data_IF_275272012679
#
_entry.id   IF_275272012679
#
_cell.length_a   1.000
_cell.length_b   1.000
_cell.length_c   1.000
_cell.angle_alpha   90.00
_cell.angle_beta   90.00
_cell.angle_gamma   90.00
#
_symmetry.space_group_name_H-M   'P 1'
#
loop_
_entity.id
_entity.type
_entity.pdbx_description
1 polymer ?
#
# COMPACT_ATOMS: atom_id res chain seq x y z
N UNK A 1 9.19 6.22 15.32
CA UNK A 1 8.21 7.04 15.01
C UNK A 1 8.92 8.00 13.87
N UNK A 2 9.99 9.01 14.63
CA UNK A 2 10.68 9.83 14.34
C UNK A 2 11.39 9.84 13.24
N UNK A 3 12.03 9.01 13.05
CA UNK A 3 12.77 8.11 11.67
C UNK A 3 12.11 8.23 10.54
N UNK A 4 10.94 7.41 10.38
CA UNK A 4 9.97 7.04 9.26
C UNK A 4 9.47 8.89 8.84
N UNK A 5 8.85 9.43 10.05
CA UNK A 5 8.92 10.82 9.42
C UNK A 5 10.05 11.58 8.71
N UNK A 6 10.70 11.55 9.36
CA UNK A 6 12.28 12.40 8.40
C UNK A 6 12.57 11.63 7.13
N UNK A 7 12.11 10.17 6.96
CA UNK A 7 12.05 9.71 5.89
C UNK A 7 11.05 10.16 4.84
N UNK A 8 10.05 10.19 5.00
CA UNK A 8 8.76 10.84 4.41
C UNK A 8 8.68 12.18 4.10
N UNK A 9 9.13 13.04 4.88
CA UNK A 9 9.73 14.27 4.69
C UNK A 9 10.39 14.64 3.69
N UNK A 10 12.08 13.86 3.83
CA UNK A 10 12.86 13.97 2.65
C UNK A 10 12.29 13.66 1.25
N UNK A 11 11.60 12.40 1.40
CA UNK A 11 11.27 12.12 -0.53
C UNK A 11 10.05 13.03 -0.43
N UNK A 12 9.41 13.41 0.17
CA UNK A 12 8.41 14.19 -0.03
C UNK A 12 9.24 15.95 -0.43
N UNK A 13 9.98 16.11 0.34
CA UNK A 13 10.44 17.62 -0.36
C UNK A 13 11.31 17.13 -1.63
N UNK A 14 11.80 16.17 -1.92
CA UNK A 14 12.28 15.99 -3.35
C UNK A 14 11.15 15.23 -4.74
N UNK A 15 9.97 14.94 -3.94
CA UNK A 15 9.15 14.64 -5.30
C UNK A 15 8.06 15.51 -5.25
N UNK A 16 7.83 16.62 -4.16
CA UNK A 16 6.56 17.34 -4.74
C UNK A 16 7.10 18.25 -5.61
N UNK A 17 8.38 18.98 -5.34
CA UNK A 17 8.56 19.82 -6.35
C UNK A 17 9.12 19.48 -8.22
N UNK A 18 9.38 18.49 -7.58
CA UNK A 18 9.72 17.94 -9.34
C UNK A 18 8.20 17.30 -9.60
N UNK A 19 7.01 16.72 -9.00
CA UNK A 19 5.75 16.48 -9.29
C UNK A 19 5.15 17.83 -9.87
N UNK A 20 5.48 19.26 -9.00
CA UNK A 20 4.88 20.50 -9.51
C UNK A 20 5.85 21.11 -10.77
N UNK A 21 6.70 21.12 -10.60
CA UNK A 21 7.61 21.78 -12.00
C UNK A 21 6.85 20.70 -13.46
N UNK A 22 6.45 19.55 -13.68
CA UNK A 22 6.35 18.54 -14.51
C UNK A 22 4.42 18.76 -14.43
N UNK A 23 4.37 18.46 -13.45
CA UNK A 23 2.34 19.05 -13.66
C UNK A 23 2.14 20.44 -14.00
N UNK A 24 2.36 21.49 -13.87
CA UNK A 24 1.90 22.81 -13.87
C UNK A 24 0.66 22.77 -13.15
N UNK A 25 0.24 22.65 -11.82
CA UNK A 25 -0.97 21.99 -11.17
C UNK A 25 -2.16 23.46 -11.96
N UNK A 26 -1.29 24.86 -11.31
CA UNK A 26 -1.79 26.10 -11.75
C UNK A 26 -2.45 26.36 -13.34
N UNK A 27 -2.89 25.13 -14.32
CA UNK A 27 -3.18 25.53 -15.60
C UNK A 27 -3.96 24.45 -15.56
N UNK A 28 -4.59 23.69 -14.54
CA UNK A 28 -5.42 22.59 -14.50
C UNK A 28 -6.66 22.82 -13.57
N UNK A 29 -7.89 22.09 -13.79
CA UNK A 29 -8.60 22.25 -12.75
C UNK A 29 -7.88 22.05 -11.34
N UNK A 30 -8.45 22.83 -10.73
CA UNK A 30 -7.96 22.60 -9.12
C UNK A 30 -8.25 21.10 -8.65
N UNK A 31 -9.51 20.73 -8.96
CA UNK A 31 -9.81 19.82 -7.74
C UNK A 31 -9.18 18.05 -7.83
N UNK A 32 -9.48 18.04 -9.24
CA UNK A 32 -8.57 16.93 -9.76
C UNK A 32 -6.89 16.85 -9.46
N UNK A 33 -6.36 18.07 -9.59
CA UNK A 33 -4.98 18.19 -9.46
C UNK A 33 -4.43 17.92 -8.07
N UNK A 34 -5.50 18.36 -6.93
CA UNK A 34 -5.12 18.44 -5.49
C UNK A 34 -5.33 16.97 -5.62
N UNK A 35 -6.53 16.16 -5.79
CA UNK A 35 -6.62 14.72 -5.31
C UNK A 35 -4.88 13.74 -5.96
N UNK A 36 -5.18 14.19 -7.55
CA UNK A 36 -3.03 13.58 -7.68
C UNK A 36 -2.29 14.12 -6.73
N UNK A 37 -2.13 14.86 -5.89
CA UNK A 37 -1.06 15.51 -5.53
C UNK A 37 -1.37 14.77 -3.96
N UNK A 38 -2.49 15.12 -3.43
CA UNK A 38 -2.90 13.75 -2.27
C UNK A 38 -2.62 12.36 -2.47
N UNK A 39 -3.05 11.56 -3.85
CA UNK A 39 -2.31 10.39 -4.07
C UNK A 39 -0.94 10.15 -4.53
N UNK A 40 -0.08 11.30 -4.86
CA UNK A 40 1.16 10.81 -4.75
C UNK A 40 1.76 10.95 -3.55
N UNK A 41 1.26 12.05 -2.46
CA UNK A 41 1.68 11.89 -0.96
C UNK A 41 1.76 10.33 -0.43
N UNK A 42 0.45 9.91 -0.89
CA UNK A 42 0.05 9.04 0.10
C UNK A 42 0.76 7.61 -0.78
N UNK A 43 1.20 8.21 -1.34
CA UNK A 43 1.86 6.66 -2.90
C UNK A 43 3.55 6.62 -1.97
N UNK A 44 4.07 7.78 -1.51
CA UNK A 44 5.31 7.76 -1.28
C UNK A 44 5.05 7.70 0.61
N UNK A 45 4.19 7.89 1.42
CA UNK A 45 4.09 7.38 2.17
C UNK A 45 3.71 5.50 2.75
N UNK A 46 2.75 5.35 1.74
CA UNK A 46 2.52 4.15 1.16
C UNK A 46 3.93 3.32 1.65
N UNK A 47 4.27 3.23 0.20
CA UNK A 47 6.23 2.91 -0.01
C UNK A 47 6.92 2.62 1.36
N UNK A 48 7.18 4.02 1.91
CA UNK A 48 8.13 4.25 3.55
C UNK A 48 7.68 3.46 4.26
N UNK A 49 6.21 3.19 4.62
CA UNK A 49 5.61 2.32 5.67
C UNK A 49 5.40 0.84 5.11
N UNK A 50 5.23 0.14 4.23
CA UNK A 50 5.33 -0.83 3.49
C UNK A 50 7.20 -1.87 3.03
N UNK A 51 7.32 -0.78 2.78
CA UNK A 51 9.11 -1.01 2.21
C UNK A 51 9.98 -0.81 3.28
N UNK A 52 9.77 -0.48 4.25
CA UNK A 52 10.69 -0.79 5.76
C UNK A 52 11.63 -2.21 6.19
N UNK A 53 12.60 -1.78 5.66
CA UNK A 53 13.33 -3.38 5.65
C UNK A 53 14.89 -3.29 5.61
N UNK A 54 15.83 -4.26 5.56
CA UNK A 54 16.96 -4.37 5.35
C UNK A 54 17.80 -4.10 3.83
N UNK A 55 17.54 -2.75 3.81
CA UNK A 55 18.17 -2.18 2.16
C UNK A 55 19.91 -2.77 2.24
N UNK A 56 20.23 -3.56 1.70
CA UNK A 56 21.68 -4.27 1.90
C UNK A 56 22.38 -4.20 0.06
N UNK A 57 23.11 -4.30 -0.26
CA UNK A 57 23.47 -4.59 -1.40
C UNK A 57 22.96 -5.56 -2.47
N UNK A 58 22.33 -5.11 -3.81
CA UNK A 58 21.49 -6.46 -4.79
C UNK A 58 22.12 -7.75 -4.07
N UNK A 59 23.53 -7.82 -4.50
CA UNK A 59 23.41 -8.98 -4.33
C UNK A 59 23.55 -10.13 -3.09
N UNK A 60 23.62 -9.22 -1.52
CA UNK A 60 23.04 -9.71 -0.35
C UNK A 60 21.58 -10.31 -0.20
N UNK A 61 20.69 -9.03 -0.61
CA UNK A 61 19.36 -9.06 -0.87
C UNK A 61 18.98 -10.16 -1.74
N UNK A 62 19.70 -10.52 -3.02
CA UNK A 62 19.11 -11.90 -3.66
C UNK A 62 19.55 -13.36 -2.90
N UNK A 63 20.79 -12.88 -2.41
CA UNK A 63 21.50 -13.92 -1.18
C UNK A 63 20.35 -14.23 -0.35
N UNK A 64 19.84 -13.31 0.82
CA UNK A 64 19.01 -13.39 1.82
C UNK A 64 17.21 -14.18 1.02
N UNK A 65 17.06 -13.68 0.04
CA UNK A 65 15.50 -14.09 -1.06
C UNK A 65 15.90 -15.51 -1.08
N UNK A 66 16.93 -16.08 -1.64
CA UNK A 66 17.32 -17.23 -1.86
C UNK A 66 16.88 -18.11 -0.81
N UNK A 67 17.80 -18.13 0.32
CA UNK A 67 17.59 -18.37 1.22
C UNK A 67 16.99 -18.69 1.70
N UNK A 68 16.01 -17.89 2.16
CA UNK A 68 14.46 -17.81 3.07
C UNK A 68 13.81 -18.60 1.97
N UNK A 69 13.75 -18.35 0.49
CA UNK A 69 12.70 -19.81 -0.47
C UNK A 69 13.18 -21.03 0.02
N UNK A 70 14.72 -21.26 0.18
CA UNK A 70 15.09 -22.40 0.29
C UNK A 70 14.85 -23.30 1.46
N UNK A 71 14.99 -22.11 3.07
CA UNK A 71 14.70 -22.96 3.92
C UNK A 71 13.08 -22.74 4.58
N UNK A 72 12.06 -22.00 3.66
CA UNK A 72 10.94 -21.82 4.22
C UNK A 72 10.81 -20.41 5.36
N UNK A 73 11.89 -20.05 5.90
CA UNK A 73 11.83 -18.93 6.97
C UNK A 73 11.42 -17.49 6.55
N UNK A 74 10.43 -17.21 7.49
CA UNK A 74 9.49 -15.92 6.82
C UNK A 74 8.71 -16.28 5.52
N UNK A 75 8.69 -17.14 5.47
CA UNK A 75 7.41 -17.26 4.31
C UNK A 75 6.29 -18.01 4.93
N UNK A 76 5.06 -17.11 5.48
CA UNK A 76 3.93 -17.48 6.19
C UNK A 76 2.56 -17.81 4.54
N UNK A 77 2.62 -18.71 4.22
CA UNK A 77 1.70 -19.00 3.07
C UNK A 77 0.33 -19.88 3.22
N UNK A 78 0.40 -19.98 4.86
CA UNK A 78 -0.96 -20.79 5.41
C UNK A 78 -2.21 -19.58 5.26
N UNK A 79 -3.34 -19.32 4.55
CA UNK A 79 -4.27 -18.27 4.82
C UNK A 79 -5.18 -18.42 5.99
N UNK A 80 -5.20 -17.51 6.26
CA UNK A 80 -6.26 -17.00 8.08
C UNK A 80 -5.83 -18.02 9.18
N UNK A 81 -3.90 -17.98 9.26
CA UNK A 81 -3.57 -18.38 10.18
C UNK A 81 -2.99 -16.92 10.65
N UNK A 82 -2.55 -16.26 10.06
CA UNK A 82 -2.10 -14.85 10.70
C UNK A 82 -3.29 -13.84 11.39
N UNK A 83 -4.48 -14.12 10.57
CA UNK A 83 -5.57 -13.53 10.87
C UNK A 83 -6.61 -14.07 11.95
N UNK A 84 -6.50 -15.14 12.16
CA UNK A 84 -7.09 -15.78 13.62
C UNK A 84 -6.64 -15.90 14.44
N UNK A 85 -4.82 -15.80 14.50
CA UNK A 85 -4.26 -15.27 15.89
C UNK A 85 -4.41 -13.84 16.37
N UNK A 86 -4.57 -13.33 14.81
CA UNK A 86 -4.57 -11.76 15.54
C UNK A 86 -6.55 -11.48 15.88
N UNK A 87 -6.79 -12.27 15.68
CA UNK A 87 -8.47 -12.33 16.16
C UNK A 87 -8.47 -12.95 17.44
N UNK A 88 -7.29 -13.85 17.85
CA UNK A 88 -8.07 -14.81 18.95
C UNK A 88 -7.18 -13.81 20.39
N UNK A 89 -6.05 -13.28 19.84
CA UNK A 89 -5.83 -11.95 20.93
C UNK A 89 -5.83 -10.32 20.61
N UNK A 90 -7.26 -10.08 19.85
CA UNK A 90 -7.92 -8.53 19.40
C UNK A 90 -8.03 -7.91 20.82
N UNK A 91 -7.85 -8.38 21.85
CA UNK A 91 -7.36 -7.41 23.01
C UNK A 91 -6.35 -6.71 23.16
N UNK A 92 -5.12 -7.10 22.63
CA UNK A 92 -3.88 -6.33 22.48
C UNK A 92 -3.55 -5.12 21.72
N UNK A 93 -2.94 -4.20 21.77
CA UNK A 93 -3.11 -3.22 20.79
C UNK A 93 -2.18 -3.67 19.79
N UNK A 94 -1.29 -4.37 19.93
CA UNK A 94 -0.27 -5.02 18.98
C UNK A 94 -1.35 -5.99 17.81
N UNK A 95 -1.97 -6.72 18.19
CA UNK A 95 -2.67 -7.15 16.79
C UNK A 95 -3.57 -6.71 16.40
N UNK A 96 -4.81 -5.39 16.71
CA UNK A 96 -5.27 -4.04 16.31
C UNK A 96 -4.55 -3.49 15.22
N UNK A 97 -3.80 -3.31 15.77
CA UNK A 97 -2.68 -2.26 15.09
C UNK A 97 -1.53 -3.37 13.76
N UNK A 98 -1.76 -4.03 13.55
CA UNK A 98 -1.61 -4.95 12.85
C UNK A 98 -2.45 -5.08 11.92
N UNK A 99 -3.71 -5.98 11.79
CA UNK A 99 -5.11 -5.92 11.53
C UNK A 99 -5.57 -4.64 10.62
N UNK A 100 -5.47 -3.70 11.57
CA UNK A 100 -6.46 -2.01 10.79
C UNK A 100 -5.33 -1.23 10.13
N UNK A 101 -3.91 -1.57 10.80
CA UNK A 101 -2.73 -0.50 10.20
C UNK A 101 -2.73 -1.32 8.53
N UNK A 102 -2.80 -2.84 8.37
CA UNK A 102 -2.61 -3.16 6.65
C UNK A 102 -3.75 -2.98 6.20
N UNK A 103 -5.20 -3.14 6.92
CA UNK A 103 -6.26 -3.03 5.82
C UNK A 103 -6.36 -1.32 5.90
N UNK A 104 -6.58 -0.69 6.81
CA UNK A 104 -6.06 1.27 6.25
C UNK A 104 -5.30 1.77 6.05
N UNK A 105 -4.07 1.33 5.75
CA UNK A 105 -2.95 1.61 4.69
C UNK A 105 -3.67 1.73 3.20
N UNK A 106 -4.06 0.88 3.20
CA UNK A 106 -4.54 0.56 1.40
C UNK A 106 -5.81 0.64 1.27
N UNK A 107 -6.33 1.67 2.04
CA UNK A 107 -8.08 1.85 1.94
C UNK A 107 -7.49 3.44 0.99
N UNK A 108 -6.60 4.43 1.01
CA UNK A 108 -6.52 5.15 -0.14
C UNK A 108 -6.46 5.10 -1.46
N UNK A 109 -5.46 3.95 -1.59
CA UNK A 109 -5.35 3.03 -2.91
C UNK A 109 -6.38 2.93 -3.62
N UNK A 110 -7.26 2.23 -3.27
CA UNK A 110 -8.16 1.91 -4.07
C UNK A 110 -9.41 3.15 -3.56
N UNK A 111 -9.71 3.68 -2.85
CA UNK A 111 -10.01 5.28 -3.14
C UNK A 111 -10.21 6.03 -4.39
N UNK A 112 -8.83 6.48 -4.21
CA UNK A 112 -8.19 7.35 -5.18
C UNK A 112 -8.22 7.00 -6.85
N UNK A 113 -8.04 5.61 -7.10
CA UNK A 113 -7.86 5.11 -8.25
C UNK A 113 -9.18 5.19 -9.28
N UNK A 114 -10.11 4.79 -8.63
CA UNK A 114 -11.56 4.90 -9.72
C UNK A 114 -12.15 6.87 -10.03
N UNK A 115 -11.93 7.50 -8.66
CA UNK A 115 -11.74 9.41 -8.51
C UNK A 115 -11.05 9.62 -10.07
N UNK A 116 -9.48 9.08 -10.01
CA UNK A 116 -8.50 9.87 -10.94
C UNK A 116 -8.70 9.38 -12.19
N UNK A 117 -8.98 8.24 -12.37
CA UNK A 117 -9.04 7.26 -13.41
C UNK A 117 -10.20 6.33 -13.80
N UNK A 118 -10.37 6.67 -15.19
CA UNK A 118 -11.77 6.07 -15.34
C UNK A 118 -11.80 4.73 -15.79
N UNK A 119 -11.04 3.95 -16.34
CA UNK A 119 -10.59 2.57 -16.27
C UNK A 119 -11.18 1.82 -15.20
N UNK A 120 -10.90 2.16 -13.82
CA UNK A 120 -10.43 1.90 -12.93
C UNK A 120 -12.26 2.24 -12.15
N UNK A 121 -13.40 2.14 -12.30
CA UNK A 121 -14.14 2.33 -12.40
C UNK A 121 -15.25 1.00 -12.56
N UNK A 122 -14.35 0.11 -13.08
CA UNK A 122 -14.87 -1.78 -13.11
C UNK A 122 -14.40 -2.07 -12.49
N UNK A 123 -15.00 -3.47 -12.20
CA UNK A 123 -14.59 -4.34 -10.69
C UNK A 123 -12.92 -4.32 -11.02
N UNK A 124 -12.89 -5.68 -12.20
CA UNK A 124 -11.87 -6.00 -12.85
C UNK A 124 -10.64 -5.61 -12.97
N UNK A 125 -10.50 -4.92 -13.37
CA UNK A 125 -9.45 -3.54 -13.71
C UNK A 125 -9.03 -2.85 -12.10
N UNK A 126 -9.77 -2.77 -11.37
CA UNK A 126 -9.62 -2.20 -10.17
C UNK A 126 -8.54 -3.77 -8.84
N UNK A 127 -9.68 -4.25 -8.54
CA UNK A 127 -9.23 -5.55 -8.48
C UNK A 127 -7.91 -6.11 -8.90
N UNK A 128 -7.42 -6.01 -10.05
CA UNK A 128 -6.46 -6.21 -10.83
C UNK A 128 -5.15 -5.54 -10.49
N UNK A 129 -5.69 -3.93 -10.32
CA UNK A 129 -4.26 -3.13 -9.57
C UNK A 129 -4.13 -3.17 -8.08
N UNK A 130 -5.09 -3.69 -7.34
CA UNK A 130 -5.25 -3.36 -6.18
C UNK A 130 -4.11 -5.13 -5.77
N UNK A 131 -4.60 -5.98 -6.57
CA UNK A 131 -4.07 -6.94 -6.31
C UNK A 131 -1.92 -7.11 -7.17
N UNK A 132 -2.06 -6.50 -8.16
CA UNK A 132 -0.95 -6.25 -8.24
C UNK A 132 -0.41 -5.77 -7.43
N UNK A 133 -0.62 -4.86 -6.88
CA UNK A 133 0.30 -3.33 -6.27
C UNK A 133 0.31 -4.87 -4.66
N UNK A 134 -0.53 -5.83 -3.95
CA UNK A 134 -0.10 -6.07 -2.24
C UNK A 134 0.66 -6.96 -3.73
N UNK A 135 0.78 -8.06 -4.25
CA UNK A 135 1.62 -8.49 -4.75
C UNK A 135 3.55 -8.03 -4.82
N UNK A 136 3.29 -6.82 -5.30
CA UNK A 136 4.54 -6.15 -5.03
C UNK A 136 5.21 -6.09 -4.58
N UNK A 137 4.30 -5.75 -3.40
CA UNK A 137 4.73 -5.11 -2.10
C UNK A 137 5.58 -6.69 -1.52
N UNK A 138 4.57 -7.56 -1.12
CA UNK A 138 4.96 -8.93 -0.09
C UNK A 138 6.45 -9.39 -1.32
N UNK A 139 6.54 -9.20 -2.79
CA UNK A 139 7.26 -9.63 -2.85
C UNK A 139 8.83 -9.26 -3.19
N UNK A 140 8.47 -7.87 -3.19
CA UNK A 140 9.51 -7.10 -2.59
C UNK A 140 10.16 -6.87 -1.46
N UNK A 141 9.45 -7.41 -0.10
CA UNK A 141 9.54 -7.81 1.20
C UNK A 141 10.50 -8.84 1.45
N UNK A 142 10.24 -10.15 0.59
CA UNK A 142 10.89 -11.25 0.93
C UNK A 142 12.33 -10.67 0.18
N UNK A 143 12.78 -9.76 -0.79
CA UNK A 143 14.17 -9.28 -0.84
C UNK A 143 14.63 -8.22 0.55
N UNK A 144 13.68 -7.69 0.85
CA UNK A 144 14.53 -6.49 2.48
C UNK A 144 14.74 -6.95 3.64
N UNK A 145 14.24 -8.46 3.67
CA UNK A 145 14.33 -9.69 5.13
C UNK A 145 13.17 -9.26 5.81
N UNK A 146 11.62 -8.89 5.39
CA UNK A 146 10.11 -8.88 5.91
C UNK A 146 9.80 -10.23 5.76
N UNK A 147 8.86 -10.52 6.63
CA UNK A 147 8.01 -12.35 6.72
C UNK A 147 7.07 -11.78 5.24
N UNK A 148 7.21 -12.60 4.48
CA UNK A 148 6.12 -12.71 3.27
C UNK A 148 5.06 -13.40 3.96
N UNK A 149 3.67 -12.65 4.31
CA UNK A 149 2.37 -13.21 4.71
C UNK A 149 1.25 -12.98 3.89
N UNK A 150 0.86 -14.15 3.52
CA UNK A 150 -0.40 -14.22 2.64
C UNK A 150 -1.77 -13.85 3.09
N UNK A 151 -1.89 -13.78 4.05
CA UNK A 151 -2.51 -12.88 5.08
C UNK A 151 -2.76 -11.24 4.99
N UNK A 152 -1.65 -10.89 5.03
CA UNK A 152 -1.34 -9.43 4.65
C UNK A 152 -1.51 -8.80 3.06
N UNK A 153 -1.15 -9.71 2.40
CA UNK A 153 -2.31 -9.85 0.80
C UNK A 153 -3.27 -9.98 0.91
N UNK A 154 -4.11 -10.58 1.91
CA UNK A 154 -5.83 -10.46 1.64
C UNK A 154 -6.26 -9.19 2.53
N UNK A 155 -5.78 -8.98 4.03
CA UNK A 155 -5.58 -8.01 4.24
C UNK A 155 -5.45 -6.11 3.56
N UNK A 156 -4.69 -6.01 2.87
CA UNK A 156 -4.30 -5.14 1.58
C UNK A 156 -5.10 -5.27 0.64
N UNK A 157 -5.68 -6.41 0.11
CA UNK A 157 -6.32 -6.43 -0.63
C UNK A 157 -7.77 -5.84 -0.48
N UNK A 158 -8.42 -6.33 0.97
CA UNK A 158 -9.45 -6.41 1.12
C UNK A 158 -9.50 -4.51 1.45
N UNK A 159 -8.73 -4.22 2.24
CA UNK A 159 -8.50 -2.13 2.34
C UNK A 159 -8.59 -2.22 0.93
N UNK A 160 -7.74 -2.32 0.10
CA UNK A 160 -8.31 -1.53 -1.52
C UNK A 160 -9.70 -1.43 -1.85
N UNK A 161 -10.10 -2.80 -1.98
CA UNK A 161 -11.53 -3.02 -2.27
C UNK A 161 -12.72 -2.57 -1.32
N UNK A 162 -12.75 -2.31 -0.27
CA UNK A 162 -13.36 -0.82 0.56
C UNK A 162 -13.08 -0.16 0.35
N UNK A 163 -11.81 1.04 -0.05
CA UNK A 163 -11.74 1.62 -0.49
C UNK A 163 -12.46 2.38 -1.62
N UNK A 164 -12.20 1.19 -3.24
CA UNK A 164 -13.09 1.35 -4.26
C UNK A 164 -14.50 1.23 -3.93
N UNK A 165 -14.98 0.84 -3.31
CA UNK A 165 -16.48 0.51 -2.68
C UNK A 165 -17.07 2.16 -2.44
N UNK A 166 -16.68 2.48 -1.55
CA UNK A 166 -16.46 4.00 -0.82
C UNK A 166 -16.57 5.06 -1.84
N UNK A 167 -15.40 4.75 -3.01
CA UNK A 167 -15.59 5.82 -4.14
C UNK A 167 -16.55 5.86 -5.21
N UNK A 168 -16.56 4.59 -5.39
CA UNK A 168 -18.31 4.07 -6.23
C UNK A 168 -19.61 4.89 -5.22
N UNK A 169 -19.54 4.96 -3.90
CA UNK A 169 -20.80 5.04 -3.30
C UNK A 169 -20.85 6.82 -3.22
N UNK A 170 -19.53 7.41 -3.46
CA UNK A 170 -19.59 8.40 -3.40
C UNK A 170 -20.05 9.22 -4.86
N UNK A 171 -19.48 8.77 -5.69
CA UNK A 171 -19.71 9.01 -7.19
C UNK A 171 -21.42 8.76 -7.30
N UNK A 172 -22.01 7.92 -6.84
CA UNK A 172 -23.20 7.38 -6.84
C UNK A 172 -24.04 8.63 -6.61
N UNK A 173 -23.49 9.45 -5.24
CA UNK A 173 -24.44 10.14 -4.73
C UNK A 173 -24.30 11.91 -5.21
N UNK A 174 -22.96 12.00 -5.96
CA UNK A 174 -22.67 13.31 -6.50
C UNK A 174 -23.55 13.26 -8.21
N UNK A 175 -24.09 12.15 -8.38
CA UNK A 175 -24.34 12.04 -9.63
C UNK A 175 -26.31 12.49 -8.81
N UNK A 176 -26.47 12.55 -8.15
CA UNK A 176 -28.27 12.47 -7.82
C UNK A 176 -28.37 14.17 -7.35
#
# INVERSE_FOLDING_TARGET
MTEKLTRFALICLCVLPVWVIIRKPWKRPAGREIALSLFVMYIVALLVMALEGSWVSPAAMLQSARERLATGEGLRLRPLVTIRQQFSTIGTDESRTQLLGNTLLFLPWGFFLPLLWQRFRRFFPIAGMCLGLTCFIEFTQLFIGRTVDVDDLLLNFCGSMAGAGIAWLVRRLRKE
#
